data_IF_975401129356
#
_entry.id   IF_975401129356
#
_cell.length_a   1.000
_cell.length_b   1.000
_cell.length_c   1.000
_cell.angle_alpha   90.00
_cell.angle_beta   90.00
_cell.angle_gamma   90.00
#
_symmetry.space_group_name_H-M   'P 1'
#
loop_
_entity.id
_entity.type
_entity.pdbx_description
1 polymer ?
#
# COMPACT_ATOMS: atom_id res chain seq x y z
N UNK A 1 -0.10 -13.59 -0.17
CA UNK A 1 -1.07 -13.81 1.02
C UNK A 1 -2.13 -15.10 0.28
N UNK A 2 -3.32 -14.49 -0.15
CA UNK A 2 -4.09 -15.29 -0.68
C UNK A 2 -3.95 -15.88 -1.89
N UNK A 3 -3.18 -15.07 -3.03
CA UNK A 3 -2.67 -15.62 -4.26
C UNK A 3 -1.88 -17.52 -3.37
N UNK A 4 -1.44 -17.51 -2.37
CA UNK A 4 -0.81 -18.57 -2.54
C UNK A 4 -1.51 -19.56 -0.86
N UNK A 5 -2.76 -19.13 -1.01
CA UNK A 5 -3.76 -19.99 0.05
C UNK A 5 -4.76 -20.72 -1.03
N UNK A 6 -5.20 -19.61 -2.32
CA UNK A 6 -5.66 -20.26 -3.10
C UNK A 6 -4.93 -21.29 -4.07
N UNK A 7 -3.39 -21.15 -4.31
CA UNK A 7 -3.11 -21.89 -4.83
C UNK A 7 -3.01 -23.42 -3.91
N UNK A 8 -2.67 -23.38 -2.33
CA UNK A 8 -2.62 -24.34 -1.92
C UNK A 8 -3.93 -25.24 -2.00
N UNK A 9 -4.95 -24.28 -1.42
CA UNK A 9 -6.67 -24.89 -2.09
C UNK A 9 -6.70 -25.64 -3.34
N UNK A 10 -6.68 -24.77 -4.36
CA UNK A 10 -6.71 -25.61 -5.79
C UNK A 10 -6.16 -26.89 -5.98
N UNK A 11 -4.57 -27.30 -5.37
CA UNK A 11 -3.64 -28.08 -5.42
C UNK A 11 -4.51 -28.94 -4.76
N UNK A 12 -4.93 -29.04 -3.65
CA UNK A 12 -5.55 -29.96 -2.67
C UNK A 12 -6.84 -30.18 -3.42
N UNK A 13 -7.92 -29.43 -4.39
CA UNK A 13 -9.18 -29.97 -4.53
C UNK A 13 -8.92 -30.49 -6.43
N UNK A 14 -8.16 -30.22 -6.78
CA UNK A 14 -7.69 -30.14 -8.42
C UNK A 14 -6.17 -31.34 -8.83
N UNK A 15 -6.30 -31.96 -8.05
CA UNK A 15 -4.66 -32.77 -8.00
C UNK A 15 -4.78 -32.68 -9.39
N UNK A 16 -4.98 -33.14 -10.25
CA UNK A 16 -4.86 -33.72 -11.82
C UNK A 16 -4.83 -32.53 -12.70
N UNK A 17 -5.60 -31.33 -12.12
CA UNK A 17 -5.39 -30.10 -12.93
C UNK A 17 -3.43 -29.77 -13.07
N UNK A 18 -3.45 -30.17 -11.55
CA UNK A 18 -1.95 -29.21 -11.55
C UNK A 18 -1.01 -29.80 -12.21
N UNK A 19 -1.34 -31.21 -12.25
CA UNK A 19 -0.06 -32.21 -12.54
C UNK A 19 -0.79 -32.58 -14.27
N UNK A 20 -1.54 -31.80 -14.39
CA UNK A 20 -1.59 -31.84 -16.39
C UNK A 20 -1.06 -30.60 -16.98
N UNK A 21 -0.69 -29.45 -15.92
CA UNK A 21 -0.32 -27.95 -16.23
C UNK A 21 1.29 -27.58 -15.72
N UNK A 22 2.32 -27.34 -16.57
CA UNK A 22 2.84 -26.36 -15.65
C UNK A 22 2.72 -25.56 -15.01
N UNK A 23 2.15 -25.51 -13.88
CA UNK A 23 1.81 -24.25 -12.99
C UNK A 23 3.18 -23.89 -12.30
N UNK A 24 3.91 -22.94 -12.53
CA UNK A 24 4.90 -22.51 -11.82
C UNK A 24 4.73 -22.17 -10.38
N UNK A 25 5.70 -22.92 -9.53
CA UNK A 25 5.47 -22.67 -7.41
C UNK A 25 5.47 -21.94 -7.57
N UNK A 26 4.88 -20.82 -6.15
CA UNK A 26 5.27 -19.54 -5.77
C UNK A 26 5.33 -19.84 -4.25
N UNK A 27 4.94 -21.16 -3.56
CA UNK A 27 5.36 -21.47 -1.94
C UNK A 27 6.54 -20.82 -1.79
N UNK A 28 7.98 -20.41 -2.49
CA UNK A 28 9.06 -19.64 -2.12
C UNK A 28 8.93 -18.64 -1.78
N UNK A 29 7.86 -17.81 -2.05
CA UNK A 29 7.65 -16.06 -1.92
C UNK A 29 8.02 -15.64 -0.93
N UNK A 30 7.39 -16.26 0.68
CA UNK A 30 7.82 -15.75 1.44
C UNK A 30 9.25 -15.42 2.32
N UNK A 31 9.98 -16.61 1.52
CA UNK A 31 11.22 -17.00 2.06
C UNK A 31 12.10 -16.12 1.16
N UNK A 32 11.81 -15.83 -0.51
CA UNK A 32 12.60 -14.86 -0.86
C UNK A 32 12.33 -13.32 0.02
N UNK A 33 10.92 -12.84 0.35
CA UNK A 33 10.64 -11.95 0.92
C UNK A 33 11.62 -11.60 2.32
N UNK A 34 11.74 -12.91 2.96
CA UNK A 34 12.90 -12.73 4.20
C UNK A 34 13.60 -12.56 4.10
N UNK A 35 14.65 -12.94 2.92
CA UNK A 35 15.75 -12.76 2.43
C UNK A 35 16.03 -11.45 1.90
N UNK A 36 15.18 -10.92 1.22
CA UNK A 36 15.11 -9.50 0.54
C UNK A 36 15.01 -8.58 2.23
N UNK A 37 14.44 -8.99 2.98
CA UNK A 37 14.51 -7.66 3.94
C UNK A 37 15.53 -8.05 5.23
N UNK A 38 15.99 -9.31 5.41
CA UNK A 38 17.58 -9.35 5.86
C UNK A 38 18.30 -8.77 5.00
N UNK A 39 18.44 -8.98 3.78
CA UNK A 39 20.01 -8.31 3.18
C UNK A 39 19.05 -6.60 3.03
N UNK A 40 18.76 -5.94 3.29
CA UNK A 40 18.28 -4.31 3.65
C UNK A 40 19.29 -3.97 4.94
N UNK A 41 19.55 -4.87 6.12
CA UNK A 41 20.44 -4.96 6.71
C UNK A 41 21.91 -4.81 6.79
N UNK A 42 22.80 -4.46 7.46
CA UNK A 42 23.99 -4.64 7.46
C UNK A 42 24.56 -5.83 8.66
N UNK A 43 23.83 -6.30 9.30
CA UNK A 43 23.93 -7.44 10.05
C UNK A 43 23.96 -8.81 9.48
N UNK A 44 24.35 -9.55 10.18
CA UNK A 44 24.50 -11.34 9.37
C UNK A 44 23.42 -11.50 9.37
N UNK A 45 22.64 -11.44 10.44
CA UNK A 45 21.45 -12.13 11.02
C UNK A 45 20.83 -11.43 11.71
N UNK A 46 19.90 -9.99 10.93
CA UNK A 46 18.66 -9.06 11.70
C UNK A 46 17.42 -9.82 12.14
N UNK A 47 17.28 -9.12 13.48
CA UNK A 47 15.70 -9.49 13.91
C UNK A 47 14.75 -8.47 12.90
N UNK A 48 13.82 -9.14 12.21
CA UNK A 48 12.61 -8.78 11.37
C UNK A 48 11.59 -8.87 12.47
N UNK A 49 10.94 -8.09 12.39
CA UNK A 49 9.29 -8.08 12.69
C UNK A 49 8.37 -7.13 11.61
N UNK A 50 6.86 -7.90 11.61
CA UNK A 50 6.49 -7.48 10.30
C UNK A 50 5.45 -6.47 11.94
N UNK A 51 5.29 -5.01 11.06
CA UNK A 51 4.34 -4.14 11.81
C UNK A 51 2.76 -3.77 11.35
N UNK A 52 2.24 -4.28 12.38
CA UNK A 52 0.72 -3.95 11.56
C UNK A 52 -0.03 -3.11 12.45
N UNK A 53 -0.88 -2.47 11.63
CA UNK A 53 -1.99 -1.62 12.67
C UNK A 53 -3.29 -2.24 13.11
N UNK A 54 -3.02 -3.69 13.42
CA UNK A 54 -3.55 -4.47 14.70
C UNK A 54 -5.07 -5.11 13.79
N UNK A 55 -5.55 -5.81 14.59
CA UNK A 55 -6.38 -6.76 14.29
C UNK A 55 -8.20 -6.14 13.32
N UNK A 56 -8.03 -4.80 13.41
CA UNK A 56 -8.80 -3.70 12.66
C UNK A 56 -8.61 -3.74 11.42
N UNK A 57 -7.59 -3.77 10.93
CA UNK A 57 -7.12 -3.51 9.62
C UNK A 57 -7.62 -4.69 8.79
N UNK A 58 -8.26 -4.17 7.63
CA UNK A 58 -8.71 -5.10 6.65
C UNK A 58 -7.97 -6.13 5.98
N UNK A 59 -6.69 -5.73 5.93
CA UNK A 59 -5.46 -6.80 5.56
C UNK A 59 -4.71 -7.01 6.50
N UNK A 60 -5.32 -7.15 7.74
CA UNK A 60 -4.95 -7.97 9.19
C UNK A 60 -4.19 -9.65 8.97
N UNK A 61 -5.57 -10.65 7.97
CA UNK A 61 -5.10 -11.86 7.35
C UNK A 61 -3.47 -11.85 6.71
N UNK A 62 -3.71 -10.79 5.66
CA UNK A 62 -2.22 -10.68 4.92
C UNK A 62 -1.00 -10.41 5.66
N UNK A 63 -1.41 -9.16 6.90
CA UNK A 63 -0.03 -9.45 7.36
C UNK A 63 0.17 -10.67 8.80
N UNK A 64 -0.65 -11.37 9.26
CA UNK A 64 -0.61 -12.20 9.96
C UNK A 64 0.19 -13.54 9.27
N UNK A 65 -0.53 -13.99 8.02
CA UNK A 65 -0.10 -14.44 6.97
C UNK A 65 1.14 -14.45 7.05
N UNK A 66 1.87 -13.25 6.23
CA UNK A 66 3.13 -13.43 5.66
C UNK A 66 4.14 -13.53 7.26
N UNK A 67 3.66 -13.00 8.49
CA UNK A 67 4.50 -12.65 9.49
C UNK A 67 4.77 -14.42 9.83
N UNK A 68 3.53 -15.28 9.91
CA UNK A 68 3.57 -17.10 10.15
C UNK A 68 4.15 -17.49 8.85
N UNK A 69 4.32 -16.98 7.59
CA UNK A 69 4.71 -17.71 6.98
C UNK A 69 6.68 -17.92 6.74
N UNK A 70 6.68 -16.58 7.15
CA UNK A 70 8.11 -15.79 7.22
C UNK A 70 8.93 -16.60 8.03
N UNK A 71 7.97 -16.72 9.20
CA UNK A 71 8.47 -17.19 10.91
C UNK A 71 8.90 -15.90 11.83
N UNK A 72 8.34 -14.63 11.63
CA UNK A 72 8.81 -13.38 12.30
C UNK A 72 7.55 -12.88 13.22
N UNK A 73 7.70 -12.75 13.95
CA UNK A 73 7.25 -11.61 14.88
C UNK A 73 6.04 -10.66 14.22
N UNK A 74 4.82 -10.66 14.29
CA UNK A 74 3.70 -10.35 14.11
C UNK A 74 3.44 -8.94 15.26
N UNK A 75 3.99 -7.76 15.18
CA UNK A 75 4.17 -6.66 16.07
C UNK A 75 2.96 -5.83 15.87
N UNK A 76 2.42 -4.81 16.93
CA UNK A 76 1.75 -3.71 17.20
C UNK A 76 2.51 -2.54 17.26
N UNK A 77 2.35 -1.18 17.30
CA UNK A 77 3.14 0.00 17.90
C UNK A 77 3.33 -0.48 19.45
N UNK A 78 2.11 -0.98 20.12
CA UNK A 78 2.59 -1.09 21.61
C UNK A 78 3.54 -2.04 21.74
N UNK A 79 3.35 -2.88 21.08
CA UNK A 79 4.45 -3.78 21.55
C UNK A 79 6.16 -4.07 21.27
N UNK A 80 6.28 -2.24 20.70
CA UNK A 80 7.62 -1.85 20.40
C UNK A 80 8.12 -0.52 21.38
N UNK A 81 8.95 -0.69 21.15
CA UNK A 81 9.53 1.00 22.18
C UNK A 81 11.02 1.58 21.36
N UNK A 82 11.24 2.71 21.44
CA UNK A 82 12.58 2.88 21.25
C UNK A 82 13.67 3.63 22.28
N UNK A 83 14.75 3.36 22.65
CA UNK A 83 15.40 3.53 23.67
C UNK A 83 16.90 3.77 23.41
N UNK A 84 17.66 4.81 23.77
CA UNK A 84 19.13 5.37 22.82
C UNK A 84 18.84 5.16 21.69
N UNK A 85 17.73 5.30 20.56
CA UNK A 85 17.98 5.38 19.11
C UNK A 85 17.99 4.01 18.60
N UNK A 86 17.59 3.05 19.18
CA UNK A 86 17.30 2.04 19.50
C UNK A 86 15.71 1.38 19.41
N UNK A 87 15.43 0.81 18.41
CA UNK A 87 14.08 0.02 18.51
C UNK A 87 14.06 -1.54 19.22
N UNK A 88 13.17 -1.40 20.21
CA UNK A 88 13.04 -3.07 21.12
C UNK A 88 11.55 -3.45 20.77
N UNK A 89 11.49 -4.68 20.61
CA UNK A 89 10.35 -5.75 20.70
C UNK A 89 10.06 -6.18 22.36
N UNK A 90 8.55 -5.53 23.11
CA UNK A 90 8.23 -6.48 24.64
C UNK A 90 8.14 -8.14 24.29
N UNK A 91 9.26 -8.74 25.06
CA UNK A 91 8.73 -10.10 25.11
C UNK A 91 8.95 -10.29 26.69
N UNK A 92 8.40 -11.70 27.42
CA UNK A 92 8.21 -12.13 28.52
C UNK A 92 9.10 -12.10 28.96
N UNK A 93 10.90 -12.48 28.06
CA UNK A 93 12.37 -12.65 28.37
C UNK A 93 12.92 -11.37 28.63
N UNK A 94 12.14 -10.77 28.32
CA UNK A 94 12.57 -8.86 28.27
C UNK A 94 12.87 -8.17 27.24
N UNK A 95 13.67 -6.68 26.95
CA UNK A 95 13.34 -6.44 25.83
C UNK A 95 14.55 -7.34 24.83
N UNK A 96 13.92 -7.22 23.15
CA UNK A 96 14.63 -8.13 22.09
C UNK A 96 14.45 -6.80 21.25
N UNK A 97 15.97 -6.75 20.95
CA UNK A 97 16.43 -5.60 19.94
C UNK A 97 15.21 -5.80 18.12
N UNK A 98 14.86 -5.00 17.86
CA UNK A 98 14.69 -5.32 16.14
C UNK A 98 15.10 -4.29 15.41
N UNK A 99 15.89 -4.68 14.27
CA UNK A 99 16.35 -4.37 12.95
C UNK A 99 16.02 -4.14 11.96
N UNK A 100 14.89 -4.66 11.31
CA UNK A 100 14.18 -4.33 10.18
C UNK A 100 12.83 -4.28 10.67
N UNK A 101 12.11 -3.50 10.18
CA UNK A 101 10.85 -3.54 10.22
C UNK A 101 9.90 -3.83 9.02
N UNK A 102 9.37 -4.80 8.37
CA UNK A 102 8.23 -5.04 7.39
C UNK A 102 7.10 -4.31 7.94
N UNK A 103 7.08 -2.77 8.00
CA UNK A 103 5.98 -2.02 7.63
C UNK A 103 4.59 -2.53 7.63
N UNK A 104 3.45 -2.38 7.84
CA UNK A 104 2.19 -2.60 6.90
C UNK A 104 0.89 -1.30 7.46
N UNK A 105 1.83 -0.11 7.97
CA UNK A 105 0.92 0.87 8.36
C UNK A 105 1.67 2.24 7.25
N UNK A 106 0.95 2.97 7.35
CA UNK A 106 0.88 4.23 6.55
C UNK A 106 1.75 5.15 6.90
N UNK A 107 2.67 6.10 6.71
CA UNK A 107 4.19 6.85 6.62
C UNK A 107 3.16 8.21 7.70
N UNK A 108 1.86 8.29 8.08
CA UNK A 108 1.34 9.62 8.99
C UNK A 108 0.73 9.22 10.35
N UNK A 109 1.10 7.42 10.40
CA UNK A 109 0.42 6.92 11.10
C UNK A 109 2.04 6.38 12.65
N UNK A 110 2.63 6.35 11.46
CA UNK A 110 4.32 5.30 12.11
C UNK A 110 5.06 6.00 13.37
N UNK A 111 5.13 7.10 13.57
CA UNK A 111 5.54 7.80 14.75
C UNK A 111 5.12 9.03 15.07
N UNK A 112 4.19 9.38 16.12
CA UNK A 112 3.51 10.01 16.96
C UNK A 112 4.39 11.70 16.83
N UNK A 113 5.50 11.40 17.22
CA UNK A 113 6.25 12.57 17.32
C UNK A 113 6.58 13.02 16.12
N UNK A 114 6.62 12.80 15.48
CA UNK A 114 7.37 12.98 13.42
C UNK A 114 6.06 13.64 12.80
N UNK A 115 4.77 12.79 12.97
CA UNK A 115 3.54 12.92 11.89
C UNK A 115 2.41 13.49 12.46
N UNK A 116 1.37 11.92 12.39
CA UNK A 116 0.34 12.52 13.28
C UNK A 116 0.33 12.34 14.49
N UNK A 117 0.01 13.15 15.55
CA UNK A 117 0.40 13.02 17.10
C UNK A 117 -0.71 12.54 17.87
N UNK A 118 -1.87 12.14 16.84
CA UNK A 118 -2.80 11.30 17.71
C UNK A 118 -2.47 9.98 17.12
N UNK A 119 -1.58 9.59 16.91
CA UNK A 119 -1.64 8.18 16.18
C UNK A 119 -1.61 7.19 17.31
N UNK A 120 -1.98 6.39 17.36
CA UNK A 120 -2.42 5.24 18.90
C UNK A 120 -1.77 3.64 18.15
N UNK A 121 -1.01 4.40 16.60
CA UNK A 121 -0.65 3.01 15.78
C UNK A 121 1.15 2.10 15.83
N UNK A 122 1.38 3.50 15.84
CA UNK A 122 2.75 3.74 15.58
C UNK A 122 3.73 4.02 16.64
N UNK A 123 5.12 4.02 16.61
CA UNK A 123 5.93 4.30 17.68
C UNK A 123 6.80 5.20 18.00
N UNK A 124 6.49 5.87 19.32
CA UNK A 124 7.15 7.00 19.61
C UNK A 124 8.52 6.87 19.48
N UNK A 125 9.47 7.87 18.08
CA UNK A 125 10.58 7.74 18.20
C UNK A 125 11.49 7.00 17.30
N UNK A 126 10.36 6.37 16.14
CA UNK A 126 11.04 5.13 15.59
C UNK A 126 12.23 6.27 14.65
N UNK A 127 11.44 7.53 13.83
CA UNK A 127 12.06 7.87 13.17
C UNK A 127 13.33 8.53 13.56
N UNK A 128 13.83 8.95 14.71
CA UNK A 128 14.58 9.04 15.01
C UNK A 128 16.34 7.93 15.17
N UNK A 129 15.63 6.65 15.25
CA UNK A 129 15.91 5.47 15.36
C UNK A 129 16.51 4.98 14.03
N UNK A 130 15.63 5.23 12.71
CA UNK A 130 15.36 5.25 11.84
C UNK A 130 16.75 5.99 10.78
N UNK A 131 16.67 7.42 11.32
CA UNK A 131 17.92 8.22 10.84
C UNK A 131 18.82 8.21 11.66
N UNK A 132 19.30 7.75 12.84
CA UNK A 132 20.17 7.12 13.24
C UNK A 132 21.08 5.93 12.37
N UNK A 133 19.96 5.32 11.69
CA UNK A 133 20.60 4.10 11.34
C UNK A 133 20.82 2.83 12.06
N UNK A 134 20.01 3.07 12.64
CA UNK A 134 20.08 1.81 14.13
C UNK A 134 19.00 0.97 13.85
N UNK A 135 17.67 0.90 12.59
CA UNK A 135 16.63 0.11 12.25
C UNK A 135 16.17 0.58 11.13
N UNK A 136 16.35 -0.69 10.07
CA UNK A 136 15.24 -0.68 8.75
C UNK A 136 14.38 -0.33 8.62
N UNK A 137 13.46 0.21 7.76
CA UNK A 137 11.88 0.53 7.63
C UNK A 137 11.74 -0.16 6.11
N UNK A 138 11.21 -0.77 6.08
CA UNK A 138 10.84 -1.70 4.72
C UNK A 138 8.90 -1.57 4.30
N UNK A 139 8.81 -1.21 3.47
CA UNK A 139 8.86 -0.01 2.76
C UNK A 139 9.60 1.33 3.13
N UNK A 140 11.03 2.00 2.75
CA UNK A 140 11.07 3.05 3.34
C UNK A 140 9.79 4.57 3.78
N UNK A 141 10.13 5.14 4.42
CA UNK A 141 9.25 6.59 4.54
C UNK A 141 9.48 7.43 2.96
N UNK A 142 8.39 7.91 3.17
CA UNK A 142 7.76 8.36 1.51
C UNK A 142 7.60 7.79 0.46
N UNK A 143 7.65 6.49 0.45
CA UNK A 143 7.48 5.73 -0.49
C UNK A 143 5.86 5.53 -1.47
N UNK A 144 4.94 6.47 -0.32
CA UNK A 144 3.51 6.24 -0.60
C UNK A 144 3.56 7.32 -1.98
N UNK A 145 4.18 7.84 -2.51
CA UNK A 145 3.85 8.52 -3.81
C UNK A 145 3.98 7.40 -4.75
N UNK A 146 4.38 6.22 -4.46
CA UNK A 146 4.24 5.11 -5.46
C UNK A 146 2.70 4.32 -5.63
N UNK A 147 1.90 4.66 -4.19
CA UNK A 147 0.87 4.30 -4.41
C UNK A 147 -0.44 5.42 -5.59
N UNK A 148 0.34 6.76 -5.59
CA UNK A 148 -0.27 7.83 -5.38
C UNK A 148 -1.17 7.66 -7.00
N UNK A 149 -2.53 7.41 -7.36
CA UNK A 149 -3.04 7.24 -8.54
C UNK A 149 -3.06 8.21 -9.46
N UNK A 150 -2.61 9.51 -9.04
CA UNK A 150 -1.60 10.43 -9.58
C UNK A 150 -0.69 10.28 -10.68
N UNK A 151 0.04 9.84 -10.18
CA UNK A 151 1.07 9.24 -10.80
C UNK A 151 0.99 8.11 -12.49
N UNK A 152 0.42 7.41 -11.80
CA UNK A 152 -0.18 6.46 -13.28
C UNK A 152 -0.20 6.86 -14.22
N UNK A 153 -0.70 7.87 -14.76
CA UNK A 153 -0.55 8.70 -15.87
C UNK A 153 0.45 8.73 -16.45
N UNK A 154 1.48 9.05 -16.01
CA UNK A 154 3.11 9.47 -16.37
C UNK A 154 3.53 8.48 -16.36
N UNK A 155 3.52 7.35 -16.23
CA UNK A 155 4.59 6.22 -16.53
C UNK A 155 4.50 5.21 -17.42
N UNK A 156 3.99 5.73 -18.99
CA UNK A 156 4.02 5.41 -19.91
C UNK A 156 5.90 6.72 -20.39
N UNK A 157 5.25 7.56 -19.70
CA UNK A 157 6.36 9.07 -20.17
C UNK A 157 7.75 8.67 -19.59
N UNK A 158 7.46 8.20 -18.31
CA UNK A 158 8.46 7.55 -17.14
C UNK A 158 9.45 6.74 -17.61
N UNK A 159 9.17 6.08 -18.61
CA UNK A 159 9.45 4.47 -19.83
C UNK A 159 10.82 5.14 -20.62
N UNK A 160 9.73 5.94 -21.11
CA UNK A 160 10.42 6.45 -22.73
C UNK A 160 11.65 7.72 -21.73
N UNK A 161 11.30 8.08 -20.69
CA UNK A 161 12.25 8.99 -20.23
C UNK A 161 13.46 8.49 -19.77
N UNK A 162 13.53 7.70 -18.99
CA UNK A 162 14.35 6.56 -17.99
C UNK A 162 14.88 5.61 -18.88
N UNK A 163 14.23 4.78 -19.51
CA UNK A 163 14.33 3.50 -20.02
C UNK A 163 15.12 4.01 -21.87
N UNK A 164 14.63 4.78 -22.31
CA UNK A 164 14.19 5.35 -23.85
C UNK A 164 13.91 3.85 -24.53
N UNK A 165 12.66 3.58 -23.64
CA UNK A 165 12.25 2.45 -24.38
C UNK A 165 10.77 3.00 -24.71
N UNK A 166 9.79 2.22 -25.98
CA UNK A 166 8.40 2.37 -25.88
C UNK A 166 7.78 1.12 -24.48
N UNK A 167 6.72 1.51 -23.89
CA UNK A 167 5.96 0.93 -23.38
C UNK A 167 5.50 -0.26 -23.81
N UNK A 168 5.50 -1.49 -23.11
CA UNK A 168 5.55 -3.22 -23.57
C UNK A 168 3.68 -3.17 -23.56
N UNK A 169 3.49 -2.31 -22.22
CA UNK A 169 1.99 -2.63 -21.73
C UNK A 169 1.53 -0.38 -22.43
N UNK A 170 0.35 -0.69 -22.43
CA UNK A 170 -0.61 0.47 -22.25
C UNK A 170 -1.09 0.30 -20.77
N UNK A 171 -0.90 1.93 -20.45
CA UNK A 171 -1.93 2.32 -20.24
C UNK A 171 -3.29 2.70 -19.80
N UNK A 172 -4.18 2.30 -19.18
CA UNK A 172 -5.43 2.95 -19.20
C UNK A 172 -5.80 4.52 -19.42
N UNK A 173 -6.59 4.79 -20.39
CA UNK A 173 -6.43 6.39 -20.50
C UNK A 173 -7.16 6.79 -18.88
N UNK A 174 -6.72 7.76 -18.67
CA UNK A 174 -6.72 8.63 -17.46
C UNK A 174 -6.22 9.62 -17.37
N UNK A 175 -7.78 10.61 -16.49
CA UNK A 175 -7.34 12.07 -16.37
C UNK A 175 -7.23 12.58 -14.91
N UNK A 176 -6.88 13.50 -14.92
CA UNK A 176 -6.41 14.50 -13.37
C UNK A 176 -7.54 15.24 -13.59
N UNK A 177 -8.35 15.55 -12.19
CA UNK A 177 -9.34 16.27 -12.28
C UNK A 177 -9.11 17.66 -12.09
N UNK A 178 -7.87 17.80 -11.36
CA UNK A 178 -6.87 19.04 -11.09
C UNK A 178 -6.58 19.57 -12.29
N UNK A 179 -6.79 19.26 -13.56
CA UNK A 179 -6.87 19.78 -15.18
C UNK A 179 -7.71 20.24 -15.23
N UNK A 180 -8.29 21.42 -15.56
CA UNK A 180 -9.75 22.21 -15.97
C UNK A 180 -10.49 21.34 -16.87
N UNK A 181 -9.59 21.17 -18.04
CA UNK A 181 -9.84 20.84 -19.65
C UNK A 181 -10.06 19.00 -18.94
N UNK A 182 -9.26 18.35 -18.08
CA UNK A 182 -9.66 16.97 -17.99
C UNK A 182 -11.11 17.06 -17.06
N UNK A 183 -11.40 17.85 -16.13
CA UNK A 183 -12.27 17.88 -15.62
C UNK A 183 -13.57 17.84 -16.18
N UNK A 184 -13.44 18.79 -17.00
CA UNK A 184 -14.52 18.82 -18.13
C UNK A 184 -14.70 18.07 -18.69
N UNK A 185 -14.20 17.05 -19.30
CA UNK A 185 -13.91 16.05 -20.12
C UNK A 185 -15.06 14.63 -19.06
N UNK A 186 -14.05 14.23 -18.13
CA UNK A 186 -14.82 13.45 -17.11
C UNK A 186 -16.47 13.51 -16.56
N UNK A 187 -16.80 15.02 -16.32
CA UNK A 187 -17.95 15.53 -15.83
C UNK A 187 -18.79 15.39 -16.85
N UNK A 188 -18.78 15.29 -18.17
CA UNK A 188 -19.33 15.06 -18.73
C UNK A 188 -19.73 13.86 -19.42
N UNK A 189 -18.60 13.08 -18.79
CA UNK A 189 -18.34 11.55 -19.33
C UNK A 189 -18.96 10.42 -17.97
N UNK A 190 -19.22 10.77 -16.80
CA UNK A 190 -19.27 10.33 -15.35
C UNK A 190 -20.09 8.53 -15.52
N UNK A 191 -20.54 8.55 -16.14
CA UNK A 191 -21.44 7.14 -16.52
C UNK A 191 -21.02 6.19 -17.22
N UNK A 192 -19.41 6.73 -17.35
CA UNK A 192 -18.49 5.72 -18.71
C UNK A 192 -17.02 5.78 -17.90
N UNK A 193 -17.02 6.22 -16.85
CA UNK A 193 -15.98 6.37 -16.41
C UNK A 193 -15.92 6.02 -14.52
N UNK A 194 -14.87 5.43 -13.86
CA UNK A 194 -14.76 5.18 -12.91
C UNK A 194 -13.87 5.92 -12.09
N UNK A 195 -14.45 7.55 -11.15
CA UNK A 195 -13.81 7.91 -10.37
C UNK A 195 -13.48 7.80 -9.01
N UNK A 196 -12.17 7.85 -9.11
CA UNK A 196 -10.92 7.40 -7.71
C UNK A 196 -10.46 8.44 -6.84
N UNK A 197 -10.20 8.95 -5.61
CA UNK A 197 -8.73 9.43 -4.79
C UNK A 197 -7.96 9.04 -5.18
N UNK A 198 -6.61 10.11 -5.25
CA UNK A 198 -5.57 9.69 -5.60
C UNK A 198 -5.34 8.76 -4.66
N UNK A 199 -5.15 9.19 -3.46
CA UNK A 199 -5.03 8.39 -2.11
C UNK A 199 -5.74 7.64 -1.03
N UNK A 200 -6.17 6.57 -1.24
CA UNK A 200 -7.17 5.95 -0.47
C UNK A 200 -6.68 4.60 -1.21
N UNK A 201 -7.86 3.67 -0.56
CA UNK A 201 -7.37 2.19 -0.74
C UNK A 201 -9.40 1.38 -0.23
N UNK A 202 -9.24 0.34 -0.62
CA UNK A 202 -10.70 -0.61 -0.10
C UNK A 202 -11.84 0.34 -1.04
N UNK A 203 -11.64 0.68 -2.10
CA UNK A 203 -13.04 1.83 -2.62
C UNK A 203 -13.43 2.60 -1.97
N UNK A 204 -13.05 3.26 -0.98
CA UNK A 204 -13.91 4.42 -0.43
C UNK A 204 -13.87 5.38 -1.25
N UNK A 205 -14.60 6.30 -1.36
CA UNK A 205 -14.84 7.76 -1.98
C UNK A 205 -14.82 7.43 -3.84
N UNK A 206 -14.73 6.23 -4.25
CA UNK A 206 -14.98 5.84 -5.73
C UNK A 206 -16.61 5.95 -6.03
N UNK A 207 -16.43 6.35 -7.44
CA UNK A 207 -17.55 6.17 -8.22
C UNK A 207 -17.16 5.31 -9.42
N UNK A 208 -18.15 3.95 -9.50
CA UNK A 208 -18.06 3.43 -10.66
C UNK A 208 -19.11 3.52 -11.52
N UNK A 209 -18.87 4.47 -12.45
CA UNK A 209 -20.16 5.70 -13.10
C UNK A 209 -20.96 4.07 -14.20
N UNK A 210 -20.31 3.20 -14.89
CA UNK A 210 -21.54 2.56 -15.68
C UNK A 210 -21.95 1.62 -14.52
N UNK A 211 -21.76 1.56 -13.02
CA UNK A 211 -22.59 0.87 -12.26
C UNK A 211 -23.56 1.94 -11.25
N UNK A 212 -23.40 3.03 -11.74
CA UNK A 212 -23.67 3.85 -10.75
C UNK A 212 -24.93 4.86 -10.62
N UNK A 213 -26.13 4.76 -9.93
CA UNK A 213 -27.57 5.03 -10.46
C UNK A 213 -27.34 6.89 -10.49
N UNK A 214 -28.26 7.26 -11.24
CA UNK A 214 -28.29 8.72 -11.40
C UNK A 214 -28.72 9.44 -10.20
N UNK A 215 -28.63 9.03 -8.95
CA UNK A 215 -28.91 9.61 -7.89
C UNK A 215 -27.05 9.99 -6.98
N UNK A 216 -26.41 9.05 -7.52
CA UNK A 216 -24.89 9.26 -7.04
C UNK A 216 -23.76 9.89 -7.69
N UNK A 217 -24.12 10.34 -9.25
CA UNK A 217 -24.15 11.18 -10.43
C UNK A 217 -23.83 12.45 -10.27
N UNK A 218 -25.43 12.98 -10.10
CA UNK A 218 -25.66 13.91 -9.80
C UNK A 218 -24.99 15.10 -8.47
N UNK A 219 -24.69 14.54 -7.41
CA UNK A 219 -24.61 15.26 -6.40
C UNK A 219 -22.80 15.80 -6.82
N UNK A 220 -22.48 15.02 -7.93
CA UNK A 220 -20.45 15.12 -8.35
C UNK A 220 -20.37 15.95 -9.81
N UNK A 221 -21.79 16.41 -10.13
CA UNK A 221 -22.02 17.58 -11.46
C UNK A 221 -21.37 19.05 -10.31
N UNK A 222 -20.99 19.81 -11.01
CA UNK A 222 -20.70 21.04 -10.76
C UNK A 222 -21.94 21.74 -10.51
N UNK A 223 -22.59 22.44 -10.01
CA UNK A 223 -23.72 22.83 -9.09
C UNK A 223 -23.33 23.94 -10.05
N UNK A 224 -23.90 24.95 -11.53
CA UNK A 224 -23.60 26.10 -11.77
C UNK A 224 -23.50 27.39 -10.81
N UNK A 225 -24.13 27.37 -9.55
CA UNK A 225 -23.73 28.25 -8.77
C UNK A 225 -22.82 27.90 -7.73
N UNK A 226 -22.13 26.92 -7.17
CA UNK A 226 -21.33 26.70 -5.96
C UNK A 226 -20.09 26.94 -6.57
N UNK A 227 -19.77 28.34 -6.52
CA UNK A 227 -18.11 28.56 -6.45
C UNK A 227 -17.37 28.38 -5.00
N UNK A 228 -17.13 27.53 -4.82
CA UNK A 228 -15.66 27.75 -3.89
C UNK A 228 -15.10 26.34 -3.94
N UNK A 229 -13.62 26.94 -4.28
CA UNK A 229 -12.47 25.82 -4.36
C UNK A 229 -12.54 24.95 -3.73
N UNK A 230 -12.73 25.04 -2.34
CA UNK A 230 -12.33 24.51 -0.87
C UNK A 230 -12.98 23.00 -0.75
N UNK A 231 -14.10 22.44 -1.72
CA UNK A 231 -14.74 21.00 -1.60
C UNK A 231 -14.19 20.10 -2.43
N UNK A 232 -13.24 20.57 -3.16
CA UNK A 232 -12.34 19.39 -3.56
C UNK A 232 -11.38 18.71 -2.86
N UNK A 233 -11.11 18.56 -1.43
CA UNK A 233 -10.17 18.36 -0.52
C UNK A 233 -9.16 17.53 -0.97
N UNK A 234 -9.44 16.57 -2.42
CA UNK A 234 -8.83 15.36 -3.07
C UNK A 234 -8.88 15.47 -4.29
N UNK A 235 -7.44 15.56 -5.25
CA UNK A 235 -8.39 15.75 -6.85
C UNK A 235 -8.47 14.34 -7.57
N UNK A 236 -9.30 13.69 -7.21
CA UNK A 236 -9.55 12.45 -8.09
C UNK A 236 -8.97 12.53 -9.33
N UNK A 237 -9.02 11.11 -9.59
CA UNK A 237 -8.01 10.24 -10.83
C UNK A 237 -9.74 9.68 -11.65
N UNK A 238 -9.49 10.28 -12.70
CA UNK A 238 -10.43 9.30 -13.56
C UNK A 238 -9.12 8.27 -14.11
N UNK A 239 -10.33 6.73 -14.70
CA UNK A 239 -9.81 5.75 -15.36
C UNK A 239 -11.13 5.25 -16.62
N UNK A 240 -10.97 4.75 -17.44
CA UNK A 240 -11.86 3.86 -18.49
C UNK A 240 -11.59 3.30 -17.67
N UNK A 241 -13.04 2.48 -17.99
CA UNK A 241 -13.26 0.67 -17.66
C UNK A 241 -12.59 -0.11 -19.48
N UNK A 242 -11.94 -0.73 -19.18
CA UNK A 242 -11.91 -1.42 -20.53
C UNK A 242 -12.95 -2.34 -20.20
#
# INVERSE_FOLDING_TARGET
SYMLEDRKMMMRLFPELFSAQRIAPIDHYPNLLLDTLKSSSHLDNPSVVVLTPGRFNSAFFEHAFLAREMGVELVEGADLFVRDDRVFMRTTDGPKAVDVIYRRLDDAFLDPLAFNPDSMLGVPGLLAAYRSGNVVLANAIGTGVADDKSVYPYVTDMIRFYLDEEPILKNVPTWQCRKPEELSHVLANLGDLVVKETQGSGGYGMLVGPAATAAEIEPRRPCRERHSPATYRFAPVCSVRS
#
